data_IF_062510531845
#
_entry.id   IF_062510531845
#
_cell.length_a   1.000
_cell.length_b   1.000
_cell.length_c   1.000
_cell.angle_alpha   90.00
_cell.angle_beta   90.00
_cell.angle_gamma   90.00
#
_symmetry.space_group_name_H-M   'P 1'
#
loop_
_entity.id
_entity.type
_entity.pdbx_description
1 polymer ?
#
# COMPACT_ATOMS: atom_id res chain seq x y z
N UNK A 1 32.97 9.62 -6.08
CA UNK A 1 31.96 9.24 -5.36
C UNK A 1 31.71 7.93 -5.85
N UNK A 2 31.29 6.86 -4.45
CA UNK A 2 30.88 5.88 -4.17
C UNK A 2 29.72 5.81 -4.93
N UNK A 3 28.37 4.44 -5.46
CA UNK A 3 27.33 4.79 -5.68
C UNK A 3 26.68 4.95 -4.72
N UNK A 4 26.78 4.07 -3.72
CA UNK A 4 25.92 4.58 -2.25
C UNK A 4 26.20 6.12 -1.70
N UNK A 5 27.29 6.91 -2.42
CA UNK A 5 26.97 7.97 -1.85
C UNK A 5 26.24 8.59 -2.86
N UNK A 6 26.35 8.81 -4.51
CA UNK A 6 25.23 9.14 -5.00
C UNK A 6 24.10 9.22 -4.80
N UNK A 7 23.24 8.15 -4.64
CA UNK A 7 22.56 7.47 -4.26
C UNK A 7 21.20 7.93 -2.79
N UNK A 8 22.77 8.41 -1.93
CA UNK A 8 22.43 9.05 -0.87
C UNK A 8 21.95 10.33 -1.04
N UNK A 9 22.89 10.85 -2.32
CA UNK A 9 22.52 12.81 -2.15
C UNK A 9 21.11 12.87 -2.84
N UNK A 10 20.92 12.09 -4.05
CA UNK A 10 19.46 11.75 -5.15
C UNK A 10 18.65 11.37 -4.19
N UNK A 11 18.47 10.19 -3.28
CA UNK A 11 17.58 10.43 -2.14
C UNK A 11 17.18 11.75 -1.57
N UNK A 12 18.24 12.26 -0.61
CA UNK A 12 18.05 13.61 0.18
C UNK A 12 17.31 14.85 -0.64
N UNK A 13 17.69 14.77 -1.77
CA UNK A 13 17.41 15.93 -2.77
C UNK A 13 15.85 15.77 -2.54
N UNK A 14 15.44 14.04 -3.23
CA UNK A 14 14.17 13.64 -3.94
C UNK A 14 13.38 13.78 -2.63
N UNK A 15 13.95 13.16 -0.83
CA UNK A 15 13.23 13.27 -0.28
C UNK A 15 12.81 14.97 0.82
N UNK A 16 13.51 15.65 0.59
CA UNK A 16 13.54 17.15 0.85
C UNK A 16 12.10 18.06 -0.24
N UNK A 17 12.05 17.35 -1.31
CA UNK A 17 11.07 17.71 -2.45
C UNK A 17 9.82 16.98 -2.04
N UNK A 18 9.96 16.03 -1.64
CA UNK A 18 8.63 15.43 -1.63
C UNK A 18 8.35 15.20 0.27
N UNK A 19 8.66 15.54 1.20
CA UNK A 19 8.20 16.16 2.85
C UNK A 19 7.56 17.47 2.29
N UNK A 20 7.72 18.28 1.31
CA UNK A 20 7.35 19.87 1.53
C UNK A 20 6.61 20.05 0.54
N UNK A 21 5.53 19.10 -0.32
CA UNK A 21 4.06 19.38 -1.00
C UNK A 21 3.55 19.82 -0.41
N UNK A 22 3.18 21.27 0.00
CA UNK A 22 1.92 22.02 0.82
C UNK A 22 0.73 21.15 0.55
N UNK A 23 -0.14 20.86 2.00
CA UNK A 23 -1.32 19.79 1.69
C UNK A 23 -2.59 21.25 0.83
N UNK A 24 -3.36 21.01 -0.29
CA UNK A 24 -3.95 21.66 -0.96
C UNK A 24 -4.92 22.53 -0.38
N UNK A 25 -4.63 23.78 -0.83
CA UNK A 25 -4.87 25.32 -0.57
C UNK A 25 -6.44 25.30 0.42
N UNK A 26 -7.17 24.11 -0.32
CA UNK A 26 -8.87 24.10 -0.34
C UNK A 26 -8.66 23.01 1.24
N UNK A 27 -7.27 22.69 1.73
CA UNK A 27 -7.36 22.25 3.01
C UNK A 27 -7.18 23.11 3.98
N UNK A 28 -6.28 23.87 3.53
CA UNK A 28 -5.61 25.73 4.59
C UNK A 28 -6.80 26.49 4.70
N UNK A 29 -7.90 26.48 3.44
CA UNK A 29 -9.05 27.77 3.57
C UNK A 29 -10.28 27.25 4.28
N UNK A 30 -10.54 25.98 4.74
CA UNK A 30 -11.61 26.14 5.33
C UNK A 30 -11.55 26.38 6.92
N UNK A 31 -11.99 27.50 6.78
CA UNK A 31 -12.47 27.74 8.19
C UNK A 31 -13.58 26.99 8.32
N UNK A 32 -13.11 26.26 10.10
CA UNK A 32 -13.52 25.55 10.62
C UNK A 32 -15.46 25.63 11.05
N UNK A 33 -16.65 25.44 10.16
CA UNK A 33 -18.01 25.46 10.55
C UNK A 33 -18.32 25.58 12.02
N UNK A 34 -18.30 26.68 12.94
CA UNK A 34 -19.12 25.69 13.97
C UNK A 34 -20.31 25.20 14.15
N UNK A 35 -20.08 24.10 13.92
CA UNK A 35 -21.59 23.20 13.67
C UNK A 35 -22.39 23.21 15.18
N UNK A 36 -23.09 23.50 15.38
CA UNK A 36 -23.88 23.40 16.60
C UNK A 36 -24.68 22.14 17.21
N UNK A 37 -25.46 21.82 16.04
CA UNK A 37 -26.17 20.73 16.58
C UNK A 37 -26.12 19.82 15.34
N UNK A 38 -26.72 18.72 14.94
CA UNK A 38 -27.15 17.69 14.10
C UNK A 38 -27.98 18.31 12.49
N UNK A 39 -28.63 19.19 13.19
CA UNK A 39 -29.42 19.61 12.14
C UNK A 39 -28.68 20.55 11.17
N UNK A 40 -27.93 21.56 12.13
CA UNK A 40 -26.85 22.63 10.94
C UNK A 40 -26.21 21.44 10.82
N UNK A 41 -25.66 20.36 10.87
CA UNK A 41 -24.62 19.36 10.11
C UNK A 41 -25.38 18.84 8.78
N UNK A 42 -26.84 18.55 9.41
CA UNK A 42 -27.18 18.18 7.80
C UNK A 42 -28.15 19.30 6.37
N UNK A 43 -28.14 20.48 7.11
CA UNK A 43 -27.94 21.76 6.48
C UNK A 43 -27.15 21.72 5.59
N UNK A 44 -25.78 21.68 6.17
CA UNK A 44 -24.42 22.39 5.81
C UNK A 44 -24.41 21.34 4.26
N UNK A 45 -24.33 19.96 4.64
CA UNK A 45 -23.94 18.67 3.81
C UNK A 45 -25.13 18.49 2.96
N UNK A 46 -26.17 19.01 3.36
CA UNK A 46 -27.70 19.05 2.34
C UNK A 46 -26.96 20.89 1.20
N UNK A 47 -26.52 21.73 1.56
CA UNK A 47 -26.67 22.59 0.90
C UNK A 47 -25.35 22.91 -0.20
N UNK A 48 -24.57 21.79 -0.24
CA UNK A 48 -23.71 21.48 -1.34
C UNK A 48 -24.64 21.30 -2.31
N UNK A 49 -25.66 20.53 -2.35
CA UNK A 49 -26.37 19.79 -3.14
C UNK A 49 -27.22 20.81 -3.85
N UNK A 50 -26.43 21.16 -5.01
CA UNK A 50 -26.92 22.27 -6.22
C UNK A 50 -27.73 20.74 -7.53
N UNK A 51 -28.96 20.50 -7.01
CA UNK A 51 -29.44 19.91 -7.71
C UNK A 51 -31.09 20.01 -7.42
N UNK A 52 -31.93 20.00 -8.10
CA UNK A 52 -33.36 20.16 -8.19
C UNK A 52 -33.94 19.04 -7.27
N UNK A 53 -34.90 19.28 -6.43
CA UNK A 53 -36.53 18.35 -6.19
C UNK A 53 -36.35 16.66 -6.26
N UNK A 54 -35.62 16.22 -6.72
CA UNK A 54 -34.79 14.63 -6.50
C UNK A 54 -34.23 14.50 -4.98
N UNK A 55 -34.85 14.66 -3.93
CA UNK A 55 -34.16 14.20 -2.53
C UNK A 55 -33.30 13.50 -2.94
N UNK A 56 -32.14 12.65 -2.89
CA UNK A 56 -31.19 11.90 -2.60
C UNK A 56 -32.08 11.11 -1.51
N UNK A 57 -32.61 9.54 -2.24
CA UNK A 57 -32.75 9.03 -1.53
C UNK A 57 -31.85 7.96 -1.29
N UNK A 58 -31.46 8.18 0.20
CA UNK A 58 -30.54 6.92 0.87
C UNK A 58 -31.45 5.87 0.73
N UNK A 59 -30.51 4.92 0.10
CA UNK A 59 -30.96 3.52 -0.06
C UNK A 59 -31.61 3.48 1.27
N UNK A 60 -32.96 2.42 1.88
CA UNK A 60 -33.20 2.01 2.80
C UNK A 60 -32.20 1.05 3.20
N UNK A 61 -32.02 0.45 4.66
CA UNK A 61 -30.79 -0.59 4.98
C UNK A 61 -31.41 -1.87 4.40
N UNK A 62 -32.25 -2.15 4.20
CA UNK A 62 -32.58 -3.70 3.50
C UNK A 62 -31.65 -3.18 2.33
N UNK A 63 -31.74 -2.37 1.62
CA UNK A 63 -31.56 -2.51 -0.16
C UNK A 63 -29.98 -1.92 0.37
N UNK A 64 -29.58 -1.58 0.94
CA UNK A 64 -27.88 -1.80 1.73
C UNK A 64 -27.36 -3.01 2.09
N UNK A 65 -28.18 -3.46 2.75
CA UNK A 65 -27.77 -5.09 3.09
C UNK A 65 -28.01 -5.91 1.79
N UNK A 66 -28.67 -5.91 0.98
CA UNK A 66 -28.78 -6.77 -0.19
C UNK A 66 -27.82 -6.50 -1.24
N UNK A 67 -27.27 -4.68 -1.38
CA UNK A 67 -26.27 -4.59 -2.19
C UNK A 67 -25.07 -4.86 -2.04
N UNK A 68 -24.55 -5.14 -0.60
CA UNK A 68 -23.19 -5.38 0.25
C UNK A 68 -23.30 -6.87 -0.28
N UNK A 69 -24.73 -7.99 0.33
CA UNK A 69 -24.26 -9.16 -0.23
C UNK A 69 -24.15 -9.63 -1.55
N UNK A 70 -24.71 -8.66 -2.39
CA UNK A 70 -24.28 -9.48 -3.88
C UNK A 70 -22.80 -8.82 -4.41
N UNK A 71 -22.65 -7.80 -3.57
CA UNK A 71 -21.04 -7.34 -4.12
C UNK A 71 -19.66 -8.42 -3.26
N UNK A 72 -20.49 -9.02 -1.98
CA UNK A 72 -19.49 -9.78 -1.12
C UNK A 72 -19.80 -11.47 -1.86
N UNK A 73 -21.13 -11.89 -2.81
CA UNK A 73 -21.07 -13.04 -3.38
C UNK A 73 -19.47 -12.95 -4.73
N UNK A 74 -18.94 -11.71 -5.09
CA UNK A 74 -18.19 -12.05 -6.31
C UNK A 74 -16.75 -12.63 -5.54
N UNK A 75 -16.26 -13.78 -6.31
CA UNK A 75 -14.92 -14.60 -5.76
C UNK A 75 -13.76 -13.66 -6.29
N UNK A 76 -13.27 -12.58 -5.47
CA UNK A 76 -11.82 -11.79 -5.37
C UNK A 76 -11.13 -12.68 -5.62
N UNK A 77 -9.95 -12.67 -6.94
CA UNK A 77 -8.85 -13.07 -6.51
C UNK A 77 -7.66 -12.51 -5.52
N UNK A 78 -7.28 -13.25 -4.53
CA UNK A 78 -6.61 -13.27 -3.02
C UNK A 78 -5.33 -13.31 -3.48
N UNK A 79 -4.15 -12.60 -2.34
CA UNK A 79 -2.99 -12.13 -2.78
C UNK A 79 -2.16 -13.40 -3.45
N UNK A 80 -2.62 -14.60 -2.68
CA UNK A 80 -1.32 -15.57 -3.70
C UNK A 80 -1.87 -15.96 -4.58
N UNK A 81 -3.26 -15.87 -5.53
CA UNK A 81 -3.38 -15.59 -6.92
C UNK A 81 -2.78 -14.86 -7.64
N UNK A 82 -3.26 -13.90 -7.02
CA UNK A 82 -1.78 -12.38 -7.64
C UNK A 82 -0.43 -13.09 -7.86
N UNK A 83 0.16 -13.15 -6.81
CA UNK A 83 1.37 -13.82 -6.78
C UNK A 83 2.18 -14.97 -7.61
N UNK A 84 1.11 -15.80 -7.86
CA UNK A 84 1.33 -16.67 -8.81
C UNK A 84 0.98 -15.87 -10.29
N UNK A 85 0.30 -15.32 -10.48
CA UNK A 85 0.22 -14.44 -11.87
C UNK A 85 1.24 -13.65 -12.42
N UNK A 86 2.21 -13.18 -11.02
CA UNK A 86 3.49 -12.04 -11.58
C UNK A 86 4.43 -13.28 -11.49
N UNK A 87 4.79 -14.43 -10.25
CA UNK A 87 5.70 -15.48 -10.64
C UNK A 87 5.67 -16.29 -12.52
N UNK A 88 4.46 -16.06 -13.11
CA UNK A 88 4.40 -16.47 -14.48
C UNK A 88 4.85 -15.41 -15.25
N UNK A 89 4.61 -14.13 -15.36
CA UNK A 89 4.94 -13.53 -15.68
C UNK A 89 6.44 -12.89 -15.62
N UNK A 90 7.24 -12.93 -14.35
CA UNK A 90 8.34 -12.88 -14.58
C UNK A 90 9.46 -14.52 -14.65
N UNK A 91 8.33 -15.84 -15.46
CA UNK A 91 9.40 -16.27 -15.27
C UNK A 91 9.84 -17.17 -14.78
N UNK A 92 9.24 -17.10 -12.77
CA UNK A 92 10.21 -18.21 -12.10
C UNK A 92 8.74 -19.35 -11.83
N UNK A 93 9.55 -20.52 -11.71
CA UNK A 93 8.19 -21.68 -11.76
C UNK A 93 8.60 -22.04 -10.90
N UNK A 94 9.51 -22.04 -9.42
CA UNK A 94 9.79 -22.55 -8.32
C UNK A 94 9.34 -21.51 -7.11
N UNK A 95 8.29 -21.83 -6.49
CA UNK A 95 8.11 -21.07 -5.65
C UNK A 95 9.24 -20.97 -4.16
N UNK A 96 10.03 -22.33 -4.22
CA UNK A 96 11.18 -22.13 -3.52
C UNK A 96 12.29 -21.14 -3.56
N UNK A 97 12.09 -20.85 -4.39
CA UNK A 97 13.11 -20.13 -5.02
C UNK A 97 12.89 -18.38 -4.52
N UNK A 98 11.59 -18.16 -4.94
CA UNK A 98 10.86 -17.04 -4.86
C UNK A 98 11.24 -16.56 -3.15
N UNK A 99 10.23 -17.51 -2.17
CA UNK A 99 10.37 -17.38 -1.11
C UNK A 99 11.94 -16.98 0.00
N UNK A 100 12.62 -17.77 -0.87
CA UNK A 100 14.61 -17.50 -0.72
C UNK A 100 15.16 -16.01 -0.94
N UNK A 101 15.06 -16.03 -2.43
CA UNK A 101 15.37 -14.45 -3.01
C UNK A 101 14.45 -13.36 -1.90
N UNK A 102 13.23 -13.68 -1.30
CA UNK A 102 12.50 -12.42 -0.48
C UNK A 102 12.79 -12.33 0.57
N UNK A 103 13.64 -13.80 1.56
CA UNK A 103 14.14 -13.27 2.73
C UNK A 103 12.64 -14.01 3.18
N UNK A 104 11.95 -14.75 2.64
CA UNK A 104 10.53 -14.97 3.87
C UNK A 104 10.60 -16.55 4.11
N UNK A 105 10.29 -16.93 5.40
CA UNK A 105 10.61 -18.26 6.15
C UNK A 105 9.10 -18.81 5.08
N UNK A 106 10.05 -20.82 5.19
CA UNK A 106 8.95 -21.16 4.19
C UNK A 106 7.49 -21.38 5.09
N UNK A 107 7.42 -21.70 6.38
CA UNK A 107 6.39 -21.68 7.38
C UNK A 107 5.60 -20.09 7.27
N UNK A 108 5.79 -19.00 6.51
CA UNK A 108 5.11 -17.96 6.44
C UNK A 108 4.84 -17.89 5.17
N UNK A 109 5.23 -18.74 3.91
CA UNK A 109 5.12 -18.63 2.94
C UNK A 109 3.91 -20.00 2.43
N UNK A 110 3.79 -21.35 3.23
CA UNK A 110 3.03 -21.58 3.54
C UNK A 110 1.35 -21.46 4.39
N UNK A 111 1.58 -19.99 4.69
CA UNK A 111 0.43 -19.57 5.63
C UNK A 111 -0.57 -18.52 4.29
N UNK A 112 0.37 -18.03 3.89
CA UNK A 112 0.23 -17.60 2.28
C UNK A 112 -0.42 -18.06 1.10
N UNK A 113 -0.34 -19.52 0.64
CA UNK A 113 -1.04 -20.29 0.19
C UNK A 113 -1.68 -20.49 0.93
N UNK A 114 -2.27 -20.64 2.21
CA UNK A 114 -3.45 -21.32 2.97
C UNK A 114 -4.28 -20.11 2.84
N UNK A 115 -4.27 -18.85 2.85
CA UNK A 115 -5.02 -17.63 3.23
C UNK A 115 -6.26 -17.13 2.74
N UNK A 116 -6.47 -18.12 2.07
CA UNK A 116 -8.30 -18.26 2.19
C UNK A 116 -9.04 -18.53 2.28
N UNK A 117 -8.45 -19.18 3.27
CA UNK A 117 -9.42 -20.65 4.10
C UNK A 117 -8.39 -20.31 5.01
N UNK A 118 -7.32 -19.47 5.81
CA UNK A 118 -7.26 -19.36 7.63
C UNK A 118 -7.28 -18.35 7.97
N UNK A 119 -7.79 -17.42 7.00
CA UNK A 119 -8.10 -15.89 7.73
C UNK A 119 -6.59 -15.08 7.87
N UNK A 120 -5.40 -15.82 7.44
CA UNK A 120 -4.40 -15.57 7.55
C UNK A 120 -3.84 -13.69 6.74
N UNK A 121 -3.23 -13.10 7.45
CA UNK A 121 -2.92 -12.12 6.96
C UNK A 121 -1.43 -11.59 6.82
N UNK A 122 -0.62 -11.55 5.67
CA UNK A 122 1.29 -10.94 5.61
C UNK A 122 0.98 -9.82 6.37
N UNK A 123 2.35 -9.73 6.58
CA UNK A 123 2.67 -8.24 7.35
C UNK A 123 3.03 -7.35 6.19
N UNK A 124 2.75 -6.15 5.47
CA UNK A 124 3.19 -5.11 4.65
C UNK A 124 4.87 -5.59 4.41
N UNK A 125 5.72 -5.51 5.49
CA UNK A 125 6.88 -6.17 4.72
C UNK A 125 7.41 -7.06 4.37
N UNK A 126 6.33 -8.49 5.14
CA UNK A 126 6.10 -9.65 3.67
C UNK A 126 6.20 -10.08 2.28
N UNK A 127 5.10 -8.92 2.84
CA UNK A 127 4.46 -8.74 0.78
C UNK A 127 5.66 -7.36 -0.31
N UNK A 128 5.98 -6.58 0.44
CA UNK A 128 7.30 -5.55 0.02
C UNK A 128 8.36 -6.52 -0.70
N UNK A 129 8.82 -7.52 0.28
CA UNK A 129 9.94 -8.68 0.06
C UNK A 129 9.92 -9.12 -1.19
N UNK A 130 8.15 -10.21 -1.36
CA UNK A 130 8.06 -10.65 -2.24
C UNK A 130 7.66 -9.57 -3.71
N UNK A 131 7.31 -8.87 -3.61
CA UNK A 131 7.43 -7.61 -4.91
C UNK A 131 9.16 -7.04 -5.11
N UNK A 132 10.00 -7.36 -4.27
CA UNK A 132 11.23 -6.89 -4.22
C UNK A 132 11.87 -8.47 -5.06
N UNK A 133 11.96 -9.47 -4.76
CA UNK A 133 11.82 -10.64 -4.96
C UNK A 133 11.70 -11.00 -6.53
N UNK A 134 10.58 -10.39 -6.63
CA UNK A 134 9.79 -10.75 -7.91
C UNK A 134 10.09 -9.06 -8.96
N UNK A 135 11.33 -8.57 -8.74
CA UNK A 135 10.97 -6.64 -9.17
C UNK A 135 10.03 -6.45 -10.02
N UNK A 136 9.31 -6.31 -9.03
CA UNK A 136 8.02 -5.31 -9.34
C UNK A 136 8.26 -4.05 -9.44
N UNK A 137 7.64 -3.26 -10.37
CA UNK A 137 7.58 -1.77 -10.87
C UNK A 137 6.99 -1.29 -9.19
N UNK A 138 7.02 0.32 -9.45
CA UNK A 138 6.02 0.47 -8.55
C UNK A 138 4.79 0.63 -8.17
N UNK A 139 4.35 0.65 -9.86
CA UNK A 139 2.30 0.07 -9.71
C UNK A 139 2.25 -0.89 -9.29
N UNK A 140 2.82 -2.17 -10.17
CA UNK A 140 2.34 -3.60 -9.84
C UNK A 140 2.94 -3.52 -7.99
N UNK A 141 3.50 -3.35 -7.57
CA UNK A 141 4.15 -2.80 -5.99
C UNK A 141 2.96 -2.75 -5.38
N UNK A 142 2.16 -1.45 -5.79
CA UNK A 142 0.97 -0.93 -5.20
C UNK A 142 0.06 -1.93 -5.63
N UNK A 143 -0.35 -2.27 -6.42
CA UNK A 143 -1.10 -3.27 -6.93
C UNK A 143 -1.42 -4.08 -5.42
N UNK A 144 -0.28 -5.13 -5.86
CA UNK A 144 -0.11 -6.43 -5.07
C UNK A 144 -0.66 -5.90 -3.20
N UNK A 145 -0.04 -4.99 -2.93
CA UNK A 145 -0.27 -4.12 -1.71
C UNK A 145 -1.86 -4.16 -1.41
N UNK A 146 -2.63 -3.62 -2.28
CA UNK A 146 -3.56 -3.16 -2.31
C UNK A 146 -4.86 -4.70 -2.11
N UNK A 147 -4.18 -5.56 -2.71
CA UNK A 147 -4.90 -7.21 -2.21
C UNK A 147 -4.92 -7.51 -1.10
N UNK A 148 -3.47 -6.63 -0.52
CA UNK A 148 -4.02 -7.57 1.18
C UNK A 148 -4.12 -5.92 2.17
N UNK A 149 -5.11 -4.88 1.49
CA UNK A 149 -5.02 -3.61 2.04
C UNK A 149 -4.27 -2.74 2.89
N UNK A 150 -3.18 -3.07 2.03
CA UNK A 150 -1.82 -1.68 2.40
C UNK A 150 -1.70 -1.02 1.14
N UNK A 151 -0.77 -0.32 1.20
CA UNK A 151 -0.17 0.87 0.33
C UNK A 151 0.58 1.40 0.91
N UNK A 152 1.60 1.99 -0.51
CA UNK A 152 2.65 3.29 0.31
C UNK A 152 2.17 4.15 0.48
N UNK A 153 2.99 4.63 1.40
CA UNK A 153 2.50 6.22 1.82
C UNK A 153 3.52 7.22 1.72
N UNK A 154 2.93 8.05 1.19
CA UNK A 154 3.79 9.60 1.02
C UNK A 154 4.12 10.11 2.34
N UNK A 155 3.64 10.00 3.43
CA UNK A 155 3.94 10.04 4.67
C UNK A 155 5.21 9.07 5.34
N UNK A 156 5.02 8.17 5.09
CA UNK A 156 6.07 7.36 5.65
C UNK A 156 7.83 6.78 4.81
N UNK A 157 8.77 7.83 5.74
CA UNK A 157 9.95 7.76 5.33
C UNK A 157 10.52 5.90 4.54
N UNK A 158 10.73 5.19 5.33
CA UNK A 158 10.37 3.84 4.86
C UNK A 158 9.78 3.43 3.14
N UNK A 159 8.25 4.00 3.26
CA UNK A 159 7.70 3.61 2.03
C UNK A 159 8.17 4.35 0.59
N UNK A 160 8.71 5.22 0.89
CA UNK A 160 9.75 6.49 0.02
C UNK A 160 10.97 5.81 -0.06
N UNK A 161 11.72 5.45 0.80
CA UNK A 161 12.88 4.37 0.39
C UNK A 161 12.78 3.83 -0.41
N UNK A 162 11.39 2.36 0.09
CA UNK A 162 11.75 1.32 -0.70
C UNK A 162 11.30 1.83 -2.40
N UNK A 163 10.06 3.00 -2.55
CA UNK A 163 9.58 3.04 -3.53
C UNK A 163 10.77 3.80 -4.84
N UNK A 164 11.75 4.77 -4.43
CA UNK A 164 12.78 5.01 -4.62
C UNK A 164 13.72 3.75 -5.40
N UNK A 165 14.16 2.79 -4.62
CA UNK A 165 14.89 1.68 -5.14
C UNK A 165 14.27 1.06 -6.16
N UNK A 166 13.08 1.04 -5.92
CA UNK A 166 12.08 0.29 -7.28
C UNK A 166 12.00 0.92 -8.26
N UNK A 167 12.03 2.36 -8.22
CA UNK A 167 11.94 3.01 -9.28
C UNK A 167 13.38 3.40 -9.80
N UNK A 168 14.51 2.70 -9.64
CA UNK A 168 15.94 3.11 -9.76
C UNK A 168 16.40 1.68 -10.60
N UNK A 169 15.56 0.80 -10.25
CA UNK A 169 15.38 -1.44 -10.51
C UNK A 169 16.63 -1.50 -10.00
N UNK A 170 16.54 -1.49 -8.21
CA UNK A 170 17.56 -1.50 -7.64
C UNK A 170 16.40 -2.33 -6.33
N UNK A 171 16.60 -3.89 -6.49
CA UNK A 171 15.76 -4.93 -5.35
C UNK A 171 16.41 -5.39 -4.67
N UNK A 172 17.93 -5.22 -3.95
CA UNK A 172 18.52 -5.76 -3.45
C UNK A 172 17.97 -5.66 -1.73
N UNK A 173 17.45 -6.53 -1.03
CA UNK A 173 16.48 -6.56 -0.05
C UNK A 173 17.77 -5.64 1.44
N UNK A 174 18.96 -6.14 1.44
CA UNK A 174 19.81 -6.05 2.46
C UNK A 174 20.07 -4.67 1.41
N UNK A 175 20.55 -4.41 0.75
CA UNK A 175 21.01 -2.96 0.70
C UNK A 175 20.26 -2.33 0.60
N UNK A 176 18.52 -2.45 0.43
CA UNK A 176 17.34 -1.51 0.55
C UNK A 176 17.39 -1.07 1.92
N UNK A 177 17.65 -2.12 3.55
CA UNK A 177 17.02 -2.04 4.70
C UNK A 177 18.53 -1.75 5.26
N UNK A 178 19.18 -1.91 4.78
CA UNK A 178 21.03 -0.89 5.61
C UNK A 178 20.38 0.49 5.26
N UNK A 179 19.61 1.02 4.22
CA UNK A 179 19.50 2.21 3.97
C UNK A 179 18.22 2.76 4.64
N UNK A 180 17.89 1.65 4.90
CA UNK A 180 16.25 1.88 5.97
C UNK A 180 17.13 2.70 7.24
N UNK A 181 18.01 1.07 7.96
CA UNK A 181 18.18 1.25 8.79
C UNK A 181 19.01 2.65 9.26
N UNK A 182 19.96 3.16 8.16
CA UNK A 182 20.82 4.40 8.41
C UNK A 182 19.93 5.45 8.78
N UNK A 183 18.46 6.01 7.92
CA UNK A 183 17.80 6.62 7.81
C UNK A 183 17.18 6.95 8.93
N UNK A 184 16.94 5.44 9.48
CA UNK A 184 15.40 5.44 10.50
C UNK A 184 15.79 4.95 11.99
N UNK A 185 17.02 4.39 12.20
CA UNK A 185 17.56 3.67 13.36
C UNK A 185 17.18 2.66 13.29
N UNK A 186 16.40 1.98 12.92
CA UNK A 186 15.59 0.18 12.97
C UNK A 186 15.53 0.00 11.09
N UNK A 187 15.51 -1.33 10.98
CA UNK A 187 15.12 -2.70 10.03
C UNK A 187 14.03 -2.42 9.91
N UNK A 188 13.80 -3.06 8.77
CA UNK A 188 12.47 -3.02 8.37
C UNK A 188 12.07 -4.12 7.68
N UNK A 189 12.79 -4.73 6.60
CA UNK A 189 12.63 -5.78 5.98
C UNK A 189 13.53 -6.62 6.14
N UNK A 190 14.57 -6.97 7.58
CA UNK A 190 15.69 -8.13 7.79
C UNK A 190 14.90 -7.74 9.33
N UNK A 191 14.33 -9.37 9.42
CA UNK A 191 14.16 -9.27 11.06
C UNK A 191 15.35 -9.53 11.72
N UNK A 192 15.93 -9.08 12.78
CA UNK A 192 17.21 -9.51 13.19
C UNK A 192 17.08 -10.92 13.81
N UNK A 193 17.93 -11.87 13.44
CA UNK A 193 17.99 -13.64 14.24
C UNK A 193 18.62 -13.72 14.82
#
# INVERSE_FOLDING_TARGET
MNMQELFSHEFDAFYFKEIHRNPPASLLSSAKPEIKDRTELFGYIAGTTFFGHDALKFPGKDDIEKELEQALKKREYNFYDYLVAYMDKKGIDDETELYKKAEVNRATYSKIRSMGKTGYHPSKSTVIKLCLALELTADETQEMLHTVGYGMSNSSLVDKIILFFIQHNEFDIFAIDDIILNKTGLRYLIEKL
#
